data_IF_235865664799
#
_entry.id   IF_235865664799
#
_cell.length_a   1.000
_cell.length_b   1.000
_cell.length_c   1.000
_cell.angle_alpha   90.00
_cell.angle_beta   90.00
_cell.angle_gamma   90.00
#
_symmetry.space_group_name_H-M   'P 1'
#
loop_
_entity.id
_entity.type
_entity.pdbx_description
1 polymer ?
#
# COMPACT_ATOMS: atom_id res chain seq x y z
N UNK A 1 -35.41 17.93 39.50
CA UNK A 1 -34.22 17.83 38.76
C UNK A 1 -33.70 17.09 38.72
N UNK A 2 -33.92 16.01 37.63
CA UNK A 2 -33.52 14.89 37.74
C UNK A 2 -32.08 14.34 37.22
N UNK A 3 -31.12 14.67 37.12
CA UNK A 3 -29.48 14.71 36.58
C UNK A 3 -29.37 13.25 35.91
N UNK A 4 -29.96 12.58 34.96
CA UNK A 4 -29.70 11.51 34.18
C UNK A 4 -28.08 11.14 34.22
N UNK A 5 -27.10 10.70 34.90
CA UNK A 5 -25.83 10.18 34.46
C UNK A 5 -26.01 9.15 33.77
N UNK A 6 -25.76 9.23 32.45
CA UNK A 6 -25.49 8.09 31.55
C UNK A 6 -23.91 7.94 31.92
N UNK A 7 -24.41 6.27 32.48
CA UNK A 7 -23.08 5.49 32.57
C UNK A 7 -21.86 5.46 31.46
N UNK A 8 -20.71 6.04 31.97
CA UNK A 8 -19.42 6.55 31.41
C UNK A 8 -18.80 5.01 30.17
N UNK A 9 -19.55 4.09 30.51
CA UNK A 9 -19.16 2.75 29.75
C UNK A 9 -19.81 2.62 28.68
N UNK A 10 -20.48 3.50 27.86
CA UNK A 10 -21.32 4.01 26.46
C UNK A 10 -20.41 4.43 25.22
N UNK A 11 -19.26 5.29 25.41
CA UNK A 11 -18.48 5.53 24.37
C UNK A 11 -17.00 4.93 24.07
N UNK A 12 -16.97 4.20 23.52
CA UNK A 12 -16.29 3.34 23.00
C UNK A 12 -15.77 3.35 21.98
N UNK A 13 -14.09 3.96 21.53
CA UNK A 13 -13.96 3.55 19.64
C UNK A 13 -14.19 2.67 19.13
N UNK A 14 -14.37 2.61 18.26
CA UNK A 14 -14.50 1.16 17.36
C UNK A 14 -12.87 0.68 16.79
N UNK A 15 -13.18 -0.75 16.46
CA UNK A 15 -12.04 -1.12 16.04
C UNK A 15 -11.05 -0.36 14.78
N UNK A 16 -10.54 -0.11 14.57
CA UNK A 16 -9.62 0.71 13.20
C UNK A 16 -10.00 0.03 12.07
N UNK A 17 -10.34 0.84 11.34
CA UNK A 17 -10.73 0.14 10.18
C UNK A 17 -9.91 0.88 8.64
N UNK A 18 -10.19 0.05 7.85
CA UNK A 18 -9.55 0.96 6.52
C UNK A 18 -7.79 1.36 6.22
N UNK A 19 -7.23 0.22 7.26
CA UNK A 19 -5.86 0.03 7.43
C UNK A 19 -5.21 0.17 6.15
N UNK A 20 -3.81 0.84 6.19
CA UNK A 20 -3.24 1.49 4.70
C UNK A 20 -2.02 1.48 4.86
N UNK A 21 -0.80 1.35 4.00
CA UNK A 21 0.35 1.29 3.97
C UNK A 21 0.71 1.78 2.59
N UNK A 22 1.37 3.29 2.25
CA UNK A 22 1.38 3.81 1.30
C UNK A 22 -0.07 3.67 0.82
N UNK A 23 -0.87 4.36 1.05
CA UNK A 23 -2.34 4.59 0.80
C UNK A 23 -3.44 3.03 -0.15
N UNK A 24 -2.31 1.95 0.63
CA UNK A 24 -3.14 0.82 -0.40
C UNK A 24 -3.23 -0.14 1.06
N UNK A 25 -4.72 -0.82 0.66
CA UNK A 25 -4.67 -2.42 1.72
C UNK A 25 -3.72 -3.20 0.96
N UNK A 26 -3.24 -3.97 1.80
CA UNK A 26 -2.77 -5.34 1.88
C UNK A 26 -1.53 -4.93 0.60
N UNK A 27 -0.93 -3.69 0.59
CA UNK A 27 0.47 -3.58 -0.65
C UNK A 27 1.33 -4.65 -0.73
N UNK A 28 1.46 -5.28 -1.59
CA UNK A 28 2.34 -6.29 -2.43
C UNK A 28 4.00 -5.10 -3.51
N UNK A 29 5.15 -5.44 -2.91
CA UNK A 29 5.83 -4.41 -3.78
C UNK A 29 5.97 -3.74 -3.39
N UNK A 30 5.94 -3.03 -2.06
CA UNK A 30 6.66 -1.80 -1.61
C UNK A 30 8.19 -1.34 -2.01
N UNK A 31 8.16 -0.30 -2.38
CA UNK A 31 10.01 -0.14 -2.21
C UNK A 31 10.48 0.92 -1.41
N UNK A 32 9.46 1.44 -1.11
CA UNK A 32 9.91 2.74 0.11
C UNK A 32 10.07 2.52 1.45
N UNK A 33 11.22 2.81 1.74
CA UNK A 33 12.27 3.01 2.65
C UNK A 33 11.40 2.64 3.71
N UNK A 34 11.05 4.26 4.11
CA UNK A 34 10.20 4.31 4.91
C UNK A 34 8.20 4.50 4.65
N UNK A 35 7.26 3.51 4.47
CA UNK A 35 6.35 3.33 4.42
C UNK A 35 5.27 3.93 5.28
N UNK A 36 4.46 4.65 4.83
CA UNK A 36 3.13 5.43 5.36
C UNK A 36 2.09 4.81 6.07
N UNK A 37 1.62 4.77 7.49
CA UNK A 37 0.80 4.10 7.82
C UNK A 37 -0.22 5.09 8.11
N UNK A 38 -1.59 4.42 7.54
CA UNK A 38 -2.89 4.92 7.98
C UNK A 38 -4.33 4.05 8.37
N UNK A 39 -5.04 4.81 9.30
CA UNK A 39 -6.59 3.88 9.84
C UNK A 39 -7.64 5.13 9.40
N UNK A 40 -8.72 4.37 9.71
CA UNK A 40 -10.02 5.25 9.86
C UNK A 40 -10.51 5.04 11.33
N UNK A 41 -11.19 5.99 12.14
CA UNK A 41 -11.57 5.50 13.03
C UNK A 41 -13.56 5.85 12.85
N UNK A 42 -13.83 4.94 13.49
CA UNK A 42 -15.59 5.08 13.48
C UNK A 42 -16.30 5.13 14.65
N UNK A 43 -17.38 5.41 14.62
CA UNK A 43 -17.65 5.57 16.07
C UNK A 43 -18.94 4.34 15.89
N UNK A 44 -19.73 4.18 16.96
CA UNK A 44 -20.91 3.32 16.80
C UNK A 44 -22.10 4.20 16.18
N UNK A 45 -23.27 3.54 16.08
CA UNK A 45 -24.60 3.60 15.51
C UNK A 45 -24.75 4.72 17.02
N UNK A 46 -25.08 6.06 17.03
CA UNK A 46 -25.24 6.94 18.06
C UNK A 46 -24.16 7.38 19.15
N UNK A 47 -23.58 7.09 18.75
CA UNK A 47 -22.38 7.46 19.58
C UNK A 47 -21.84 8.73 19.28
N UNK A 48 -21.47 9.82 19.33
CA UNK A 48 -20.63 11.14 19.53
C UNK A 48 -20.16 12.10 20.31
N UNK A 49 -18.95 12.14 19.93
CA UNK A 49 -17.44 12.90 20.32
C UNK A 49 -16.64 11.87 20.75
N UNK A 50 -17.25 11.07 20.35
CA UNK A 50 -15.48 10.02 20.18
C UNK A 50 -14.68 10.24 19.58
N UNK A 51 -13.16 10.51 20.06
CA UNK A 51 -12.21 11.01 18.94
C UNK A 51 -11.01 9.71 19.97
N UNK A 52 -9.79 9.80 18.98
CA UNK A 52 -8.51 9.44 19.38
C UNK A 52 -7.71 9.75 19.93
N UNK A 53 -7.21 9.60 21.41
CA UNK A 53 -6.45 10.22 22.34
C UNK A 53 -5.12 10.26 21.85
N UNK A 54 -4.78 8.38 21.68
CA UNK A 54 -3.43 8.11 21.42
C UNK A 54 -3.32 6.94 20.44
N UNK A 55 -2.33 6.45 19.96
CA UNK A 55 -1.88 5.70 19.21
C UNK A 55 -0.72 4.78 19.28
N UNK A 56 -0.49 3.79 18.64
CA UNK A 56 0.55 2.82 18.55
C UNK A 56 0.56 2.07 17.55
N UNK A 57 1.61 2.13 17.09
CA UNK A 57 2.02 1.03 15.34
C UNK A 57 3.06 0.33 15.98
N UNK A 58 2.98 -1.24 15.84
CA UNK A 58 3.89 -2.18 16.19
C UNK A 58 4.10 -3.06 14.87
N UNK A 59 5.59 -3.22 14.08
CA UNK A 59 5.81 -3.93 12.82
C UNK A 59 6.30 -4.84 12.98
N UNK A 60 6.06 -6.02 13.08
CA UNK A 60 6.60 -7.26 13.05
C UNK A 60 6.97 -7.94 11.57
N UNK A 61 8.19 -8.98 11.70
CA UNK A 61 8.03 -9.65 10.59
C UNK A 61 7.59 -11.24 10.97
N UNK A 62 7.54 -12.16 9.70
CA UNK A 62 6.80 -13.18 9.68
C UNK A 62 7.57 -14.10 10.76
N UNK A 63 8.51 -14.26 11.23
CA UNK A 63 9.07 -15.04 12.16
C UNK A 63 8.98 -13.96 13.61
N UNK A 64 7.75 -12.93 13.74
CA UNK A 64 7.43 -12.30 14.69
C UNK A 64 8.17 -11.48 16.08
N UNK A 65 9.48 -10.97 15.08
CA UNK A 65 10.28 -10.07 15.35
C UNK A 65 9.83 -8.68 15.39
N UNK A 66 10.38 -8.16 16.28
CA UNK A 66 9.50 -6.73 15.96
C UNK A 66 11.06 -5.87 15.92
N UNK A 67 10.24 -5.17 14.16
CA UNK A 67 11.33 -4.12 13.21
C UNK A 67 10.74 -2.58 13.98
N UNK A 68 9.37 -2.34 14.47
CA UNK A 68 9.18 -1.30 14.82
C UNK A 68 8.02 -1.42 15.84
N UNK A 69 8.20 -0.48 17.38
CA UNK A 69 7.55 -0.32 17.81
C UNK A 69 7.48 1.53 18.02
N UNK A 70 6.19 2.19 18.11
CA UNK A 70 6.10 3.74 18.07
C UNK A 70 6.07 3.75 19.43
N UNK A 71 5.83 3.01 20.00
CA UNK A 71 5.60 3.32 21.56
C UNK A 71 4.24 4.15 21.79
N UNK A 72 3.71 4.53 22.93
CA UNK A 72 2.50 5.26 22.85
C UNK A 72 2.65 6.65 22.00
N UNK A 73 1.82 6.80 21.73
CA UNK A 73 1.95 8.86 21.14
C UNK A 73 0.57 9.53 21.04
N UNK A 74 0.75 10.81 22.29
CA UNK A 74 -0.52 11.14 22.19
C UNK A 74 -1.09 11.90 20.94
N UNK A 75 -2.30 12.44 20.99
CA UNK A 75 -2.81 12.56 19.82
C UNK A 75 -3.91 11.83 18.78
N UNK A 76 -4.76 12.68 17.83
CA UNK A 76 -5.71 12.56 16.98
C UNK A 76 -5.36 11.84 15.82
N UNK A 77 -3.81 11.88 15.38
CA UNK A 77 -2.57 11.73 14.40
C UNK A 77 -3.18 10.20 13.61
N UNK A 78 -3.92 9.81 12.56
CA UNK A 78 -4.26 8.47 11.94
C UNK A 78 -3.67 8.34 10.07
N UNK A 79 -2.99 9.51 9.92
CA UNK A 79 -3.05 9.38 8.50
C UNK A 79 -1.37 9.98 8.45
N UNK A 80 -0.90 8.94 7.80
CA UNK A 80 0.74 9.39 7.35
C UNK A 80 2.02 9.02 8.52
N UNK A 81 1.47 8.38 9.20
CA UNK A 81 2.60 7.76 10.00
C UNK A 81 3.87 7.18 9.33
N UNK A 82 4.82 7.95 9.34
CA UNK A 82 6.10 7.17 8.60
C UNK A 82 6.80 5.90 9.53
N UNK A 83 7.37 5.20 8.75
CA UNK A 83 8.06 4.19 9.47
C UNK A 83 9.42 4.90 9.77
N UNK A 84 9.50 4.10 11.36
CA UNK A 84 10.92 4.69 12.02
C UNK A 84 11.56 3.88 12.71
N UNK A 85 11.12 2.37 12.19
CA UNK A 85 12.02 1.11 12.62
C UNK A 85 13.34 0.83 12.07
N UNK A 86 13.75 -0.86 12.19
CA UNK A 86 15.04 -0.79 11.51
C UNK A 86 14.52 -1.30 10.14
N UNK A 87 15.56 -1.10 9.06
CA UNK A 87 15.59 -1.11 7.52
C UNK A 87 14.64 -2.47 7.50
N UNK A 88 13.90 -2.36 6.23
CA UNK A 88 12.80 -2.98 6.00
C UNK A 88 13.98 -3.93 4.79
N UNK A 89 13.80 -5.23 5.42
CA UNK A 89 14.28 -6.18 3.98
C UNK A 89 13.91 -6.68 2.90
N UNK A 90 13.93 -6.60 2.00
CA UNK A 90 13.49 -6.95 0.67
C UNK A 90 12.51 -8.17 0.00
N UNK A 91 11.72 -7.84 -0.61
CA UNK A 91 10.66 -9.65 -0.39
C UNK A 91 10.53 -10.06 0.55
N UNK A 92 10.37 -9.39 1.60
CA UNK A 92 9.66 -9.61 3.00
C UNK A 92 8.32 -9.29 3.33
N UNK A 93 7.33 -9.98 3.68
CA UNK A 93 5.87 -9.60 4.50
C UNK A 93 6.19 -9.17 5.89
N UNK A 94 5.40 -8.07 6.15
CA UNK A 94 5.54 -7.65 7.66
C UNK A 94 4.25 -7.68 7.93
N UNK A 95 3.82 -8.15 9.01
CA UNK A 95 2.44 -7.76 10.17
C UNK A 95 2.58 -6.32 10.66
N UNK A 96 1.74 -5.42 10.69
CA UNK A 96 1.64 -4.29 11.74
C UNK A 96 0.00 -4.48 12.38
N UNK A 97 0.51 -4.01 13.74
CA UNK A 97 -0.57 -3.40 14.72
C UNK A 97 -0.92 -2.35 14.83
N UNK A 98 -1.95 -1.77 14.81
CA UNK A 98 -2.35 0.10 15.82
C UNK A 98 -2.95 -0.89 16.31
N UNK A 99 -2.46 0.27 17.72
CA UNK A 99 -3.40 0.20 18.98
C UNK A 99 -3.72 1.64 18.90
N UNK A 100 -4.96 2.03 19.09
CA UNK A 100 -6.11 3.27 19.70
C UNK A 100 -6.33 3.32 20.76
N UNK A 101 -6.04 4.52 22.00
CA UNK A 101 -6.85 4.81 22.60
C UNK A 101 -8.06 6.17 22.95
N UNK A 102 -8.85 5.96 23.43
CA UNK A 102 -10.23 7.07 23.10
C UNK A 102 -10.27 7.97 24.21
N UNK A 103 -11.13 8.80 24.40
CA UNK A 103 -10.67 9.79 25.61
C UNK A 103 -10.70 9.59 27.39
N UNK A 104 -11.68 8.32 26.53
CA UNK A 104 -11.82 7.61 28.33
C UNK A 104 -10.67 6.33 28.96
N UNK A 105 -9.71 6.26 27.83
CA UNK A 105 -8.16 5.52 27.64
C UNK A 105 -8.54 4.21 27.57
N UNK A 106 -9.66 3.51 26.77
CA UNK A 106 -10.28 2.37 26.08
C UNK A 106 -9.06 1.97 25.00
N UNK A 107 -9.11 1.27 24.83
CA UNK A 107 -8.12 0.64 23.68
C UNK A 107 -9.01 -0.12 22.53
N UNK A 108 -8.82 -0.06 21.48
CA UNK A 108 -9.27 -0.77 20.38
C UNK A 108 -8.22 -1.12 19.36
N UNK A 109 -8.43 -2.60 19.00
CA UNK A 109 -6.71 -2.35 17.29
C UNK A 109 -7.47 -3.35 16.60
N UNK A 110 -5.82 -2.65 15.48
CA UNK A 110 -6.11 -3.52 14.24
C UNK A 110 -5.53 -3.53 13.68
N UNK A 111 -5.46 -4.44 12.94
CA UNK A 111 -4.40 -5.38 12.47
C UNK A 111 -4.04 -5.46 10.57
N UNK A 112 -3.09 -5.45 9.70
CA UNK A 112 -2.79 -5.63 8.99
C UNK A 112 -1.44 -6.04 8.34
N UNK A 113 -0.76 -6.29 6.96
CA UNK A 113 0.25 -6.74 6.57
C UNK A 113 0.38 -5.74 5.16
N UNK A 114 2.01 -5.75 4.87
CA UNK A 114 2.56 -5.16 3.79
C UNK A 114 3.32 -6.38 3.00
N UNK A 115 4.08 -6.42 1.92
CA UNK A 115 5.15 -6.67 1.16
C UNK A 115 5.62 -5.98 0.58
N UNK A 116 7.05 -6.30 0.99
CA UNK A 116 8.22 -5.45 0.44
C UNK A 116 9.06 -5.84 -0.98
N UNK A 117 8.89 -4.88 -2.08
CA UNK A 117 9.45 -5.14 -3.27
C UNK A 117 11.27 -5.97 -3.19
N UNK A 118 11.60 -5.16 -4.20
CA UNK A 118 13.43 -5.27 -3.88
C UNK A 118 14.13 -4.31 -3.19
N UNK A 119 13.83 -3.72 -2.48
CA UNK A 119 14.16 -2.68 -2.20
C UNK A 119 15.58 -1.89 -2.43
N UNK A 120 15.67 -2.05 -3.92
CA UNK A 120 16.76 -1.99 -4.84
C UNK A 120 16.49 -1.64 -6.05
N UNK A 121 16.55 -0.43 -6.91
CA UNK A 121 16.43 -0.05 -8.60
C UNK A 121 17.30 -0.76 -9.26
N UNK A 122 18.33 -1.03 -8.53
CA UNK A 122 18.95 -1.76 -9.62
C UNK A 122 19.41 -3.16 -10.37
N UNK A 123 19.39 -3.34 -11.47
CA UNK A 123 19.45 -4.50 -12.31
C UNK A 123 20.15 -5.97 -11.24
N UNK A 124 20.81 -5.32 -10.56
CA UNK A 124 21.64 -6.24 -9.37
C UNK A 124 20.78 -7.00 -8.41
N UNK A 125 19.79 -6.38 -8.29
CA UNK A 125 18.68 -6.76 -7.33
C UNK A 125 17.56 -8.00 -8.07
N UNK A 126 18.05 -8.33 -9.32
CA UNK A 126 16.87 -9.19 -9.86
C UNK A 126 17.58 -10.09 -10.49
N UNK A 127 18.84 -10.48 -9.29
CA UNK A 127 19.29 -12.06 -9.50
C UNK A 127 19.81 -12.83 -10.88
N UNK A 128 19.95 -12.00 -11.67
CA UNK A 128 19.96 -12.66 -13.01
C UNK A 128 18.85 -13.13 -13.53
N UNK A 129 17.83 -12.73 -13.18
CA UNK A 129 16.47 -12.76 -13.97
C UNK A 129 16.25 -11.72 -14.80
N UNK A 130 15.42 -12.05 -16.27
CA UNK A 130 15.53 -11.05 -17.31
C UNK A 130 14.03 -10.69 -17.61
N UNK A 131 13.36 -9.72 -18.00
CA UNK A 131 12.43 -9.71 -18.76
C UNK A 131 12.04 -10.06 -19.15
N UNK A 132 10.56 -10.96 -18.91
CA UNK A 132 10.39 -12.09 -20.02
C UNK A 132 9.60 -11.40 -21.19
N UNK A 133 9.64 -10.60 -22.12
CA UNK A 133 9.23 -9.77 -22.59
C UNK A 133 9.70 -10.38 -24.27
N UNK A 134 8.57 -10.24 -25.33
CA UNK A 134 8.85 -9.90 -26.98
C UNK A 134 10.37 -9.70 -27.42
N UNK A 135 10.78 -10.96 -28.45
CA UNK A 135 12.60 -10.58 -28.44
C UNK A 135 12.30 -9.09 -29.52
N UNK A 136 13.70 -8.41 -29.94
CA UNK A 136 13.46 -7.34 -30.75
C UNK A 136 12.29 -7.62 -31.75
N UNK A 137 12.02 -8.12 -31.89
CA UNK A 137 10.76 -8.21 -32.93
C UNK A 137 9.15 -7.90 -32.66
N UNK A 138 9.37 -7.79 -31.11
CA UNK A 138 8.02 -7.78 -30.69
C UNK A 138 7.86 -6.61 -30.54
N UNK A 139 7.80 -5.39 -31.38
CA UNK A 139 7.72 -3.83 -30.96
C UNK A 139 5.91 -3.53 -30.79
N UNK A 140 6.19 -4.01 -29.48
CA UNK A 140 4.49 -3.30 -29.02
C UNK A 140 4.65 -2.02 -28.33
N UNK A 141 4.08 -0.67 -28.86
CA UNK A 141 4.27 0.39 -27.74
C UNK A 141 2.60 0.87 -27.89
N UNK A 142 2.78 0.65 -26.23
CA UNK A 142 1.35 0.87 -25.63
C UNK A 142 0.95 2.32 -25.07
N UNK A 143 0.15 3.43 -25.40
CA UNK A 143 -0.17 4.76 -24.61
C UNK A 143 -1.60 4.55 -24.65
N UNK A 144 -1.96 3.98 -24.04
CA UNK A 144 -3.67 4.28 -23.54
C UNK A 144 -3.83 6.16 -23.35
N UNK A 145 -3.65 6.86 -23.25
CA UNK A 145 -3.73 8.33 -23.01
C UNK A 145 -3.20 9.24 -24.14
N UNK A 146 -3.27 8.62 -25.69
CA UNK A 146 -2.98 9.14 -26.50
C UNK A 146 -4.14 9.08 -27.45
N UNK A 147 -5.33 10.05 -27.78
CA UNK A 147 -6.39 10.32 -27.97
C UNK A 147 -6.27 10.52 -29.59
N UNK A 148 -4.90 11.52 -29.95
CA UNK A 148 -4.56 11.70 -31.27
C UNK A 148 -3.43 12.24 -31.30
N UNK A 149 -2.95 11.29 -32.56
CA UNK A 149 -1.38 11.12 -32.34
C UNK A 149 -1.04 10.62 -34.28
N UNK A 150 0.13 11.48 -34.50
CA UNK A 150 1.05 11.45 -36.08
C UNK A 150 2.09 10.09 -35.54
N UNK A 151 2.09 9.25 -36.29
CA UNK A 151 3.14 8.24 -36.36
C UNK A 151 4.05 7.98 -37.72
N UNK A 152 5.05 8.06 -38.03
CA UNK A 152 5.90 7.84 -39.06
C UNK A 152 6.52 6.55 -38.65
N UNK A 153 6.53 5.69 -39.83
CA UNK A 153 6.97 4.20 -39.20
C UNK A 153 8.40 4.03 -40.61
N UNK A 154 9.26 3.35 -40.56
CA UNK A 154 10.17 2.73 -41.75
C UNK A 154 9.94 1.28 -40.98
N UNK A 155 9.86 0.67 -42.21
CA UNK A 155 9.60 -0.50 -42.07
C UNK A 155 10.50 -1.01 -43.17
N UNK A 156 11.37 -2.36 -42.60
CA UNK A 156 12.66 -2.87 -43.13
C UNK A 156 11.87 -4.25 -43.26
N UNK A 157 11.61 -5.32 -44.34
CA UNK A 157 11.10 -6.36 -44.78
C UNK A 157 12.40 -7.85 -44.65
N UNK A 158 12.64 -8.20 -44.07
CA UNK A 158 13.57 -8.97 -43.87
C UNK A 158 13.14 -10.03 -45.45
N UNK A 159 14.65 -10.52 -46.39
CA UNK A 159 14.59 -11.15 -47.72
C UNK A 159 14.09 -12.73 -47.01
N UNK A 160 12.68 -12.79 -47.85
CA UNK A 160 11.79 -13.86 -47.81
C UNK A 160 10.74 -13.46 -47.08
N UNK A 161 10.38 -12.68 -46.09
CA UNK A 161 9.29 -12.11 -45.69
C UNK A 161 8.10 -11.48 -46.93
N UNK A 162 6.92 -12.25 -46.67
CA UNK A 162 5.79 -11.64 -47.76
C UNK A 162 5.29 -10.55 -47.14
N UNK A 163 5.08 -9.98 -45.90
CA UNK A 163 4.21 -9.23 -45.58
C UNK A 163 4.71 -8.39 -44.01
N UNK A 164 3.96 -7.63 -43.61
CA UNK A 164 4.66 -6.72 -42.47
C UNK A 164 2.78 -6.41 -42.18
N UNK A 165 2.92 -6.24 -40.83
CA UNK A 165 1.69 -5.70 -40.43
C UNK A 165 2.19 -4.46 -38.95
N UNK A 166 0.89 -3.73 -38.89
CA UNK A 166 0.96 -2.52 -38.34
C UNK A 166 -0.25 -2.56 -37.15
N UNK A 167 -0.59 -2.98 -36.35
CA UNK A 167 -1.33 -3.22 -35.04
C UNK A 167 -1.38 -2.31 -34.55
N UNK A 168 -2.61 -0.62 -34.13
CA UNK A 168 -2.90 -0.23 -33.14
C UNK A 168 -4.21 -0.44 -32.78
N UNK A 169 -4.39 0.40 -31.35
CA UNK A 169 -5.77 0.31 -31.04
C UNK A 169 -5.93 -0.87 -30.50
N UNK A 170 -5.07 -2.26 -30.64
CA UNK A 170 -5.87 -3.93 -29.70
C UNK A 170 -5.03 -3.82 -28.06
N UNK A 171 -6.16 -4.59 -27.72
CA UNK A 171 -5.60 -4.69 -26.17
C UNK A 171 -4.82 -5.72 -26.22
N UNK A 172 -4.72 -6.61 -27.19
CA UNK A 172 -3.87 -7.89 -27.29
C UNK A 172 -3.07 -7.75 -28.66
N UNK A 173 -1.37 -7.40 -28.35
CA UNK A 173 -0.55 -7.62 -29.71
C UNK A 173 -0.63 -8.99 -30.63
N UNK A 174 -1.50 -9.96 -30.03
CA UNK A 174 -1.25 -11.30 -30.66
C UNK A 174 -2.75 -11.25 -31.27
N UNK A 175 -3.65 -10.58 -31.22
CA UNK A 175 -4.75 -10.27 -32.29
C UNK A 175 -4.11 -9.66 -33.77
#
# INVERSE_FOLDING_TARGET
MVIISMPESLLSVSKPTGLRVEYTTNPIGIDVEKPRFSWQMTAEDGQRGVYQSAWQVIVTDQEGRVNWDSGKNEGGISVGIEYAGTPLRATTRYLWKVTVWDQSGKTSTGESWFETGLMNPDLSAWSGAQWIGGGPEDLVFYSPYLIIFDAKYTIAIEPGSTSASFIYGANDSRL
#
